data_IF_012611734322
#
_entry.id   IF_012611734322
#
_cell.length_a   1.000
_cell.length_b   1.000
_cell.length_c   1.000
_cell.angle_alpha   90.00
_cell.angle_beta   90.00
_cell.angle_gamma   90.00
#
_symmetry.space_group_name_H-M   'P 1'
#
loop_
_entity.id
_entity.type
_entity.pdbx_description
1 polymer ?
#
# COMPACT_ATOMS: atom_id res chain seq x y z
N UNK A 1 -16.93 1.04 11.28
CA UNK A 1 -16.02 0.70 9.79
C UNK A 1 -15.83 1.64 9.12
N UNK A 2 -16.61 1.53 7.49
CA UNK A 2 -16.92 2.25 6.53
C UNK A 2 -16.51 3.94 6.98
N UNK A 3 -17.05 4.45 7.92
CA UNK A 3 -16.21 5.95 7.91
C UNK A 3 -15.33 6.55 8.68
N UNK A 4 -14.38 4.86 9.21
CA UNK A 4 -13.63 5.24 10.12
C UNK A 4 -11.86 4.89 9.10
N UNK A 5 -12.49 4.73 7.74
CA UNK A 5 -11.26 3.90 6.94
C UNK A 5 -10.12 5.25 6.73
N UNK A 6 -10.31 6.61 6.96
CA UNK A 6 -9.27 7.80 6.55
C UNK A 6 -8.70 7.71 8.26
N UNK A 7 -9.30 7.48 9.30
CA UNK A 7 -8.33 7.99 10.43
C UNK A 7 -8.16 6.85 11.24
N UNK A 8 -8.43 5.20 10.80
CA UNK A 8 -8.15 4.45 11.61
C UNK A 8 -6.73 3.63 10.88
N UNK A 9 -5.17 3.37 11.06
CA UNK A 9 -4.56 2.81 10.36
C UNK A 9 -4.64 1.70 9.82
N UNK A 10 -4.16 1.71 8.37
CA UNK A 10 -4.59 0.57 8.09
C UNK A 10 -5.79 -0.05 7.40
N UNK A 11 -7.11 0.66 7.89
CA UNK A 11 -8.42 0.85 7.13
C UNK A 11 -8.28 0.19 6.11
N UNK A 12 -8.12 1.39 5.28
CA UNK A 12 -8.43 1.23 4.03
C UNK A 12 -7.77 -0.41 3.08
N UNK A 13 -6.70 -1.13 3.87
CA UNK A 13 -6.18 -2.37 3.51
C UNK A 13 -7.21 -3.02 4.03
N UNK A 14 -7.67 -3.27 4.67
CA UNK A 14 -8.98 -4.12 5.18
C UNK A 14 -10.17 -4.16 4.44
N UNK A 15 -10.32 -2.79 4.62
CA UNK A 15 -11.30 -2.58 3.40
C UNK A 15 -11.38 -3.19 2.13
N UNK A 16 -9.99 -2.96 1.47
CA UNK A 16 -10.25 -3.47 -0.21
C UNK A 16 -10.54 -4.23 -0.30
N UNK A 17 -10.40 -5.47 0.62
CA UNK A 17 -10.65 -6.97 0.36
C UNK A 17 -12.53 -7.15 0.35
N UNK A 18 -12.96 -6.45 1.42
CA UNK A 18 -14.36 -6.62 1.40
C UNK A 18 -14.86 -6.18 0.15
N UNK A 19 -14.30 -4.92 -0.32
CA UNK A 19 -15.17 -4.37 -1.62
C UNK A 19 -14.72 -5.07 -2.84
N UNK A 20 -13.44 -5.57 -2.61
CA UNK A 20 -13.58 -7.08 -4.02
C UNK A 20 -14.74 -7.92 -3.71
N UNK A 21 -14.38 -8.58 -2.90
CA UNK A 21 -15.34 -9.67 -2.23
C UNK A 21 -16.64 -9.36 -2.95
N UNK A 22 -17.43 -8.32 -2.74
CA UNK A 22 -18.52 -7.58 -2.59
C UNK A 22 -19.14 -7.30 -4.19
N UNK A 23 -17.77 -6.73 -4.96
CA UNK A 23 -18.10 -6.11 -6.98
C UNK A 23 -17.99 -7.72 -7.15
N UNK A 24 -17.30 -8.46 -7.08
CA UNK A 24 -17.47 -9.90 -7.58
C UNK A 24 -19.16 -10.50 -7.36
N UNK A 25 -19.73 -10.77 -6.72
CA UNK A 25 -21.18 -11.07 -6.16
C UNK A 25 -22.01 -10.29 -6.34
N UNK A 26 -22.24 -9.18 -5.96
CA UNK A 26 -23.39 -7.97 -5.46
C UNK A 26 -22.74 -6.82 -6.62
N UNK A 27 -24.29 -6.67 -7.06
CA UNK A 27 -24.14 -4.95 -7.29
C UNK A 27 -25.63 -4.29 -7.23
N UNK A 28 -25.33 -2.98 -6.51
CA UNK A 28 -26.10 -1.83 -5.92
C UNK A 28 -27.37 -1.78 -6.76
N UNK A 29 -27.15 -1.89 -8.45
CA UNK A 29 -28.58 -1.73 -9.02
C UNK A 29 -29.15 -2.57 -9.39
N UNK A 30 -28.79 -3.97 -8.87
CA UNK A 30 -29.78 -5.14 -8.92
C UNK A 30 -30.00 -6.16 -7.81
N UNK A 31 -28.78 -5.93 -7.22
CA UNK A 31 -29.11 -6.93 -5.64
C UNK A 31 -29.96 -6.25 -4.59
N UNK A 32 -30.68 -7.15 -3.66
CA UNK A 32 -31.06 -6.66 -2.63
C UNK A 32 -29.86 -6.72 -1.00
N UNK A 33 -30.73 -6.04 -0.06
CA UNK A 33 -30.21 -5.79 1.16
C UNK A 33 -29.88 -6.86 1.78
N UNK A 34 -30.67 -8.22 1.04
CA UNK A 34 -30.58 -9.44 2.06
C UNK A 34 -30.02 -10.62 1.14
N UNK A 35 -29.73 -9.85 0.44
CA UNK A 35 -28.76 -10.60 -0.33
C UNK A 35 -27.10 -11.57 -0.01
N UNK A 36 -26.69 -12.60 0.46
CA UNK A 36 -25.83 -13.54 0.89
C UNK A 36 -24.72 -13.38 0.19
N UNK A 37 -23.81 -12.81 0.47
CA UNK A 37 -22.57 -12.97 -0.03
C UNK A 37 -21.36 -13.72 0.90
N UNK A 38 -20.70 -14.76 -0.19
CA UNK A 38 -20.09 -15.76 0.52
C UNK A 38 -17.98 -15.03 0.45
N UNK A 39 -18.26 -15.30 1.94
CA UNK A 39 -16.76 -14.36 2.12
C UNK A 39 -15.97 -15.53 2.06
N UNK A 40 -14.04 -15.09 1.26
CA UNK A 40 -13.25 -15.74 1.09
C UNK A 40 -12.72 -15.27 2.55
N UNK A 41 -11.63 -16.71 2.48
CA UNK A 41 -10.58 -16.51 3.74
C UNK A 41 -10.23 -15.30 4.13
N UNK A 42 -9.81 -14.54 3.30
CA UNK A 42 -8.88 -13.25 3.28
C UNK A 42 -9.76 -12.23 3.79
N UNK A 43 -10.56 -12.28 3.18
CA UNK A 43 -12.01 -11.24 3.68
C UNK A 43 -12.24 -11.57 5.09
N UNK A 44 -12.83 -12.95 5.53
CA UNK A 44 -12.81 -12.93 6.61
C UNK A 44 -11.87 -12.63 7.57
N UNK A 45 -10.74 -12.49 7.42
CA UNK A 45 -9.37 -12.34 8.07
C UNK A 45 -9.55 -10.82 7.98
N UNK A 46 -9.40 -10.30 7.02
CA UNK A 46 -9.83 -8.72 7.48
C UNK A 46 -10.84 -8.13 7.96
N UNK A 47 -12.43 -8.71 8.24
CA UNK A 47 -13.36 -8.47 8.89
C UNK A 47 -13.04 -8.50 10.31
N UNK A 48 -12.02 -9.99 10.44
CA UNK A 48 -11.77 -10.07 12.25
C UNK A 48 -10.60 -9.01 12.55
N UNK A 49 -10.06 -8.49 12.04
CA UNK A 49 -9.01 -7.14 11.93
C UNK A 49 -10.03 -5.86 12.59
N UNK A 50 -10.79 -5.99 12.27
CA UNK A 50 -12.20 -4.69 12.71
C UNK A 50 -12.38 -4.86 14.01
N UNK A 51 -12.09 -5.21 15.07
CA UNK A 51 -11.92 -5.35 16.51
C UNK A 51 -11.80 -4.18 17.30
N UNK A 52 -12.33 -4.12 18.28
CA UNK A 52 -12.42 -2.62 19.08
C UNK A 52 -10.75 -2.07 19.62
N UNK A 53 -10.13 -2.88 19.40
CA UNK A 53 -8.49 -2.55 19.48
C UNK A 53 -8.01 -1.65 18.79
N UNK A 54 -8.31 -2.17 17.42
CA UNK A 54 -7.86 -1.73 16.15
C UNK A 54 -8.97 -0.25 16.08
N UNK A 55 -9.98 -0.05 16.70
CA UNK A 55 -11.06 0.80 15.69
C UNK A 55 -10.56 1.98 16.54
N UNK A 56 -10.21 1.70 18.42
CA UNK A 56 -9.93 2.70 19.33
C UNK A 56 -8.43 3.25 19.32
N UNK A 57 -7.75 2.49 18.63
CA UNK A 57 -6.04 2.88 18.81
C UNK A 57 -6.04 4.19 18.18
N UNK A 58 -6.88 5.33 17.23
CA UNK A 58 -6.76 6.45 16.60
C UNK A 58 -5.34 6.48 15.71
N UNK A 59 -5.40 8.02 15.36
CA UNK A 59 -3.95 8.06 14.53
C UNK A 59 -3.30 9.23 15.40
N UNK A 60 -2.36 9.78 15.53
CA UNK A 60 -1.59 10.78 16.10
C UNK A 60 -2.47 12.18 14.54
N UNK A 61 -2.56 12.98 15.26
CA UNK A 61 -3.16 14.24 14.50
C UNK A 61 -1.58 14.68 13.48
N UNK A 62 -0.91 14.54 13.57
CA UNK A 62 0.37 14.88 12.91
C UNK A 62 1.48 13.89 12.63
N UNK A 63 1.11 12.64 11.50
CA UNK A 63 2.79 12.25 11.47
C UNK A 63 3.47 13.10 10.95
N UNK A 64 5.27 13.12 11.72
CA UNK A 64 5.91 14.15 11.48
C UNK A 64 6.38 14.00 10.08
N UNK A 65 6.18 15.37 9.14
CA UNK A 65 6.69 15.44 8.33
C UNK A 65 7.91 14.85 7.42
N UNK A 66 8.29 14.12 6.88
CA UNK A 66 9.45 13.72 6.55
C UNK A 66 10.65 15.10 6.75
N UNK A 67 11.39 15.33 7.91
CA UNK A 67 12.09 16.15 7.90
C UNK A 67 13.09 16.24 6.66
N UNK A 68 13.16 15.31 5.65
CA UNK A 68 14.35 14.86 5.00
C UNK A 68 13.74 13.96 3.68
N UNK A 69 13.92 14.37 2.87
CA UNK A 69 13.59 13.89 1.44
C UNK A 69 14.82 13.58 0.37
N UNK A 70 14.73 12.30 0.20
CA UNK A 70 16.27 11.77 -0.90
C UNK A 70 15.48 11.63 -2.05
N UNK A 71 15.95 12.53 -3.16
CA UNK A 71 15.46 11.70 -4.21
C UNK A 71 16.64 10.78 -5.06
N UNK A 72 15.86 9.41 -5.54
CA UNK A 72 16.19 8.64 -6.24
C UNK A 72 15.85 8.42 -7.73
N UNK A 73 16.54 8.26 -8.43
CA UNK A 73 16.34 8.18 -10.08
C UNK A 73 17.34 6.82 -10.46
N UNK A 74 16.34 6.14 -11.61
CA UNK A 74 16.91 4.75 -11.77
C UNK A 74 17.00 4.68 -13.54
N UNK A 75 17.97 4.12 -13.79
CA UNK A 75 17.75 3.85 -15.48
C UNK A 75 18.32 2.36 -16.11
N UNK A 76 18.48 2.35 -16.87
CA UNK A 76 18.64 1.09 -17.53
C UNK A 76 20.46 0.85 -17.61
N UNK A 77 20.88 1.81 -16.75
CA UNK A 77 22.30 1.33 -16.84
C UNK A 77 22.75 1.46 -15.68
N UNK A 78 22.71 2.15 -14.89
CA UNK A 78 22.68 2.39 -13.37
C UNK A 78 21.55 3.81 -12.49
N UNK A 79 22.15 4.08 -11.62
CA UNK A 79 21.29 5.08 -10.69
C UNK A 79 21.84 5.70 -9.64
N UNK A 80 20.74 6.92 -9.36
CA UNK A 80 21.64 8.04 -8.92
C UNK A 80 20.54 8.49 -7.33
N UNK A 81 21.52 9.18 -6.65
CA UNK A 81 20.25 9.29 -5.23
C UNK A 81 21.12 10.51 -4.62
N UNK A 82 20.32 11.53 -4.35
CA UNK A 82 20.44 13.09 -4.04
C UNK A 82 19.68 13.24 -2.88
N UNK A 83 20.18 13.68 -1.88
CA UNK A 83 19.65 13.96 -0.43
C UNK A 83 21.03 15.47 -0.03
N UNK A 84 20.07 16.93 0.08
CA UNK A 84 20.77 18.14 0.49
C UNK A 84 21.86 18.48 -0.25
N UNK A 85 22.98 17.93 0.41
CA UNK A 85 24.64 18.33 -0.53
C UNK A 85 25.29 17.20 -0.83
N UNK A 86 24.34 15.73 -0.29
CA UNK A 86 25.22 14.12 -0.74
C UNK A 86 24.29 14.00 -2.14
N UNK A 87 25.62 13.69 -2.69
CA UNK A 87 25.18 12.55 -3.72
C UNK A 87 25.81 11.04 -3.97
N UNK A 88 24.88 10.02 -4.32
CA UNK A 88 25.53 9.20 -4.30
C UNK A 88 25.20 8.34 -6.33
N UNK A 89 25.73 7.59 -6.56
CA UNK A 89 25.77 6.89 -7.81
C UNK A 89 26.35 5.48 -8.07
N UNK A 90 25.55 4.58 -8.89
CA UNK A 90 25.97 3.38 -9.19
C UNK A 90 25.94 3.03 -10.56
N UNK A 91 26.60 2.28 -10.94
CA UNK A 91 25.53 1.01 -12.13
C UNK A 91 25.32 -0.03 -11.42
N UNK A 92 24.49 -0.61 -12.48
CA UNK A 92 24.01 -2.03 -12.25
C UNK A 92 25.01 -3.14 -12.48
N UNK A 93 25.03 -4.14 -11.75
CA UNK A 93 25.81 -5.22 -11.56
C UNK A 93 25.08 -6.26 -13.26
N UNK A 94 25.75 -7.34 -13.64
CA UNK A 94 25.29 -7.84 -14.68
C UNK A 94 23.94 -8.43 -14.81
N UNK A 95 23.63 -9.03 -13.57
CA UNK A 95 22.44 -9.30 -13.60
C UNK A 95 21.26 -8.75 -13.48
N UNK A 96 21.16 -7.17 -12.33
CA UNK A 96 20.19 -6.35 -12.44
C UNK A 96 20.05 -6.06 -13.51
N UNK A 97 21.25 -5.36 -14.61
CA UNK A 97 20.99 -5.01 -16.03
C UNK A 97 19.90 -5.91 -16.95
N UNK A 98 19.21 -6.69 -16.70
CA UNK A 98 18.36 -7.55 -17.39
C UNK A 98 17.20 -7.48 -16.47
N UNK A 99 16.87 -6.55 -15.36
CA UNK A 99 15.82 -6.59 -14.30
C UNK A 99 14.97 -5.38 -15.40
N UNK A 100 13.58 -5.55 -14.95
CA UNK A 100 12.63 -4.65 -15.85
C UNK A 100 12.90 -3.41 -14.87
N UNK A 101 12.64 -2.11 -15.31
CA UNK A 101 12.74 -1.22 -15.04
C UNK A 101 11.82 -1.05 -13.60
N UNK A 102 10.83 -0.81 -14.15
CA UNK A 102 10.00 -1.05 -12.50
C UNK A 102 10.62 -1.74 -10.91
N UNK A 103 11.69 -2.81 -11.28
CA UNK A 103 12.16 -3.79 -10.63
C UNK A 103 13.22 -2.90 -10.32
N UNK A 104 14.07 -2.23 -11.14
CA UNK A 104 15.67 -1.33 -11.02
C UNK A 104 15.13 -0.07 -9.65
N UNK A 105 14.13 0.47 -10.26
CA UNK A 105 13.56 1.56 -9.44
C UNK A 105 13.36 1.31 -7.90
N UNK A 106 12.47 0.44 -7.56
CA UNK A 106 12.33 -0.54 -6.36
C UNK A 106 14.11 -1.05 -5.63
N UNK A 107 14.66 -1.19 -6.24
CA UNK A 107 16.12 -1.50 -5.83
C UNK A 107 17.11 -0.47 -5.87
N UNK A 108 16.77 0.60 -6.58
CA UNK A 108 17.98 1.44 -6.05
C UNK A 108 17.26 2.53 -4.27
N UNK A 109 15.79 2.27 -4.50
CA UNK A 109 15.63 2.79 -2.73
C UNK A 109 16.33 1.80 -1.92
N UNK A 110 16.76 0.59 -1.85
CA UNK A 110 17.44 0.12 -1.53
C UNK A 110 19.29 0.11 -1.42
N UNK A 111 19.72 0.65 -2.19
CA UNK A 111 20.42 0.92 -2.39
C UNK A 111 21.69 2.11 -1.74
#
# INVERSE_FOLDING_TARGET
MASCIAIVPHARLNMRTLRQCLSQQWSQAQGQLQDLVLLDRQTHKSLQWWNLSNLMKGRSFQDPVPQTTTTIDASMIGWGAHLNNLTIQGEWDSKQLNYHINHLELLAVFL
#
